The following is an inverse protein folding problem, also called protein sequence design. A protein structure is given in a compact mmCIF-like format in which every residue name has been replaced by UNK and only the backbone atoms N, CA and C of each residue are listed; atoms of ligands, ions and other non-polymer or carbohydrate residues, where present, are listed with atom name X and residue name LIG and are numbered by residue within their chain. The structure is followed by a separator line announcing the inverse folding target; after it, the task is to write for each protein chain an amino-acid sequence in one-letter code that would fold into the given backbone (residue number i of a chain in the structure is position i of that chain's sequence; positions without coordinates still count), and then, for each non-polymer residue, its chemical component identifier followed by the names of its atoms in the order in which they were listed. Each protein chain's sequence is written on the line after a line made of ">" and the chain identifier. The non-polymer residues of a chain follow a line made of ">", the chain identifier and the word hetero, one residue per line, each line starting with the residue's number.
data_IF_122787862318
#
_entry.id   IF_122787862318
#
_cell.length_a   1.000
_cell.length_b   1.000
_cell.length_c   1.000
_cell.angle_alpha   90.00
_cell.angle_beta   90.00
_cell.angle_gamma   90.00
#
_symmetry.space_group_name_H-M   'P 1'
#
loop_
_entity.id
_entity.type
_entity.pdbx_description
1 polymer ?
#
# COMPACT_ATOMS: atom_id res chain seq x y z
N UNK A 1 -21.42 -36.95 -11.16
CA UNK A 1 -22.18 -35.73 -11.49
C UNK A 1 -22.10 -34.77 -10.14
N UNK A 2 -23.31 -35.52 -9.25
CA UNK A 2 -23.17 -34.73 -7.92
C UNK A 2 -22.02 -34.34 -7.37
N UNK A 3 -21.53 -34.80 -7.13
CA UNK A 3 -19.78 -34.67 -6.79
C UNK A 3 -18.95 -33.67 -7.58
N UNK A 4 -19.15 -33.38 -8.54
CA UNK A 4 -18.93 -32.25 -9.39
C UNK A 4 -19.36 -30.75 -9.16
N UNK A 5 -20.76 -30.68 -9.27
CA UNK A 5 -21.56 -29.72 -8.61
C UNK A 5 -21.30 -29.49 -7.26
N UNK A 6 -21.12 -30.24 -5.98
CA UNK A 6 -20.58 -29.53 -4.60
C UNK A 6 -18.85 -29.42 -4.66
N UNK A 7 -18.59 -29.50 -5.11
CA UNK A 7 -16.88 -29.20 -5.59
C UNK A 7 -17.11 -27.66 -6.53
N UNK A 8 -17.77 -27.61 -7.47
CA UNK A 8 -18.17 -26.14 -8.32
C UNK A 8 -18.45 -25.31 -7.08
N UNK A 9 -19.56 -25.96 -6.63
CA UNK A 9 -20.22 -24.51 -5.50
C UNK A 9 -19.18 -24.54 -4.25
N UNK A 10 -18.65 -25.04 -3.54
CA UNK A 10 -17.48 -24.56 -2.53
C UNK A 10 -16.20 -24.12 -3.31
N UNK A 11 -16.31 -24.22 -4.48
CA UNK A 11 -14.92 -23.30 -5.28
C UNK A 11 -15.80 -22.10 -5.49
N UNK A 12 -16.73 -21.83 -6.30
CA UNK A 12 -17.52 -20.58 -6.02
C UNK A 12 -17.97 -19.61 -4.62
N UNK A 13 -18.47 -20.06 -3.62
CA UNK A 13 -18.42 -19.85 -2.48
C UNK A 13 -17.18 -19.58 -1.67
N UNK A 14 -15.96 -20.22 -1.90
CA UNK A 14 -14.62 -19.93 -1.21
C UNK A 14 -14.13 -18.66 -2.55
N UNK A 15 -14.22 -18.14 -4.14
CA UNK A 15 -13.68 -17.36 -4.68
C UNK A 15 -14.71 -15.86 -4.12
N UNK A 16 -16.06 -16.13 -3.81
CA UNK A 16 -16.64 -15.14 -3.34
C UNK A 16 -16.88 -14.82 -2.13
N UNK A 17 -16.61 -15.25 -1.57
CA UNK A 17 -15.98 -15.42 0.32
C UNK A 17 -14.58 -13.95 0.67
N UNK A 18 -13.48 -14.89 -0.43
CA UNK A 18 -11.86 -14.72 -0.54
C UNK A 18 -12.25 -12.42 -1.26
N UNK A 19 -12.42 -12.85 -2.21
CA UNK A 19 -13.06 -11.29 -2.88
C UNK A 19 -13.58 -10.40 -1.60
N UNK A 20 -15.13 -10.88 -1.10
CA UNK A 20 -15.84 -10.06 -0.54
C UNK A 20 -15.12 -9.70 0.96
N UNK A 21 -14.46 -10.54 1.40
CA UNK A 21 -13.50 -10.62 2.40
C UNK A 21 -12.60 -9.22 2.34
N UNK A 22 -12.25 -8.95 1.27
CA UNK A 22 -10.74 -7.92 1.50
C UNK A 22 -11.73 -6.55 0.88
N UNK A 23 -12.87 -6.68 0.10
CA UNK A 23 -13.73 -5.23 -0.16
C UNK A 23 -14.09 -4.50 1.11
N UNK A 24 -14.23 -5.65 2.01
CA UNK A 24 -14.92 -5.24 4.07
C UNK A 24 -13.67 -4.92 4.11
N UNK A 25 -12.76 -5.63 4.14
CA UNK A 25 -11.66 -4.88 4.85
C UNK A 25 -11.30 -3.81 4.44
N UNK A 26 -11.01 -3.41 2.97
CA UNK A 26 -10.17 -2.42 2.72
C UNK A 26 -11.81 -0.95 2.83
N UNK A 27 -12.31 -1.29 2.70
CA UNK A 27 -13.76 -0.26 2.97
C UNK A 27 -13.74 0.31 4.70
N UNK A 28 -13.27 -0.94 6.05
CA UNK A 28 -13.01 -0.26 7.15
C UNK A 28 -11.74 0.08 7.43
N UNK A 29 -10.87 -0.15 6.28
CA UNK A 29 -8.86 0.08 6.81
C UNK A 29 -9.10 1.74 5.76
N UNK A 30 -9.93 2.19 4.77
CA UNK A 30 -10.26 3.27 4.19
C UNK A 30 -10.85 4.44 5.00
N UNK A 31 -11.70 3.81 6.07
CA UNK A 31 -12.48 4.51 6.73
C UNK A 31 -11.67 4.95 7.89
N UNK A 32 -10.24 4.25 8.47
CA UNK A 32 -9.41 4.36 9.46
C UNK A 32 -8.79 5.80 9.18
N UNK A 33 -7.97 5.52 7.18
CA UNK A 33 -7.28 6.96 6.91
C UNK A 33 -8.24 7.73 6.79
N UNK A 34 -9.25 7.72 6.08
CA UNK A 34 -10.46 9.01 6.36
C UNK A 34 -10.33 9.83 7.42
N UNK A 35 -10.57 8.80 8.72
CA UNK A 35 -10.72 9.78 10.04
C UNK A 35 -9.44 10.20 10.57
N UNK A 36 -8.43 9.66 10.36
CA UNK A 36 -6.79 10.67 10.59
C UNK A 36 -7.03 11.67 9.78
N UNK A 37 -7.04 11.54 8.40
CA UNK A 37 -7.09 12.89 7.74
C UNK A 37 -8.00 13.87 7.79
N UNK A 38 -9.59 13.57 8.32
CA UNK A 38 -10.25 14.42 8.65
C UNK A 38 -10.19 15.17 10.26
N UNK A 39 -9.50 14.13 10.61
CA UNK A 39 -8.82 15.05 12.21
C UNK A 39 -7.83 15.81 12.28
N UNK A 40 -7.13 15.39 11.03
CA UNK A 40 -5.74 16.69 10.80
C UNK A 40 -6.16 17.68 9.89
N UNK A 41 -7.08 17.50 9.56
CA UNK A 41 -7.78 18.61 8.48
C UNK A 41 -8.61 19.53 9.37
N UNK A 42 -9.55 19.70 10.28
CA UNK A 42 -10.14 19.59 11.27
C UNK A 42 -9.14 20.45 12.28
N UNK A 43 -8.08 20.03 12.50
CA UNK A 43 -7.12 20.66 13.61
C UNK A 43 -6.20 21.76 13.18
N UNK A 44 -5.86 21.61 11.79
CA UNK A 44 -5.37 22.81 11.04
C UNK A 44 -6.73 23.53 10.70
N UNK A 45 -7.75 23.87 10.21
CA UNK A 45 -8.88 24.57 10.11
C UNK A 45 -9.30 25.45 11.55
N UNK A 46 -8.85 24.69 12.33
CA UNK A 46 -9.58 25.04 13.62
C UNK A 46 -8.10 25.92 14.62
N UNK A 47 -6.77 26.57 13.60
CA UNK A 47 -5.93 27.43 13.95
C UNK A 47 -4.94 26.69 14.68
N UNK A 48 -4.77 25.25 15.08
CA UNK A 48 -3.29 24.81 15.14
C UNK A 48 -1.78 25.39 13.94
N UNK A 49 -0.95 25.81 15.00
CA UNK A 49 0.02 25.49 14.47
C UNK A 49 0.68 25.14 13.05
N UNK A 50 0.35 25.15 11.93
CA UNK A 50 1.14 24.05 10.63
C UNK A 50 1.74 25.16 10.09
N UNK A 51 2.89 24.29 9.36
CA UNK A 51 4.19 24.62 8.89
C UNK A 51 3.77 25.18 7.27
N UNK A 52 4.16 25.96 6.45
CA UNK A 52 3.88 26.45 5.17
C UNK A 52 4.36 24.80 4.52
N UNK A 53 4.07 24.40 3.16
CA UNK A 53 4.47 23.36 2.36
C UNK A 53 5.96 23.48 2.18
N UNK A 54 6.83 22.45 2.16
CA UNK A 54 8.44 22.64 2.18
C UNK A 54 9.07 23.16 2.98
N UNK A 55 8.81 23.90 4.13
CA UNK A 55 9.66 24.50 5.62
C UNK A 55 9.71 23.15 6.24
N UNK A 56 9.06 22.14 6.39
CA UNK A 56 8.84 21.29 7.77
C UNK A 56 9.63 19.96 6.72
N UNK A 57 9.30 20.05 5.69
CA UNK A 57 9.44 18.66 4.73
C UNK A 57 9.92 18.58 3.41
N UNK A 58 10.94 17.63 3.19
CA UNK A 58 11.42 17.18 2.03
C UNK A 58 10.91 16.94 0.78
N UNK A 59 10.04 18.11 0.24
CA UNK A 59 9.40 17.34 -0.69
C UNK A 59 9.76 16.89 -2.29
N UNK A 60 10.69 17.37 -2.55
CA UNK A 60 10.92 16.56 -3.71
C UNK A 60 11.37 15.21 -3.86
N UNK A 61 12.16 15.39 -2.49
CA UNK A 61 12.57 13.58 -2.11
C UNK A 61 11.19 12.94 -1.92
N UNK A 62 9.90 13.49 -0.97
CA UNK A 62 9.23 12.73 -1.09
C UNK A 62 8.11 12.61 -2.49
N UNK A 63 8.26 13.60 -3.10
CA UNK A 63 7.29 13.18 -4.30
C UNK A 63 8.24 12.43 -5.36
N UNK A 64 9.77 12.37 -5.55
CA UNK A 64 10.25 10.81 -5.99
C UNK A 64 10.00 9.85 -5.52
N UNK A 65 9.52 9.71 -4.24
CA UNK A 65 9.09 8.63 -3.73
C UNK A 65 7.91 8.11 -4.03
N UNK A 66 6.63 9.24 -3.81
CA UNK A 66 5.56 8.84 -4.42
C UNK A 66 5.81 8.59 -5.69
N UNK A 67 6.29 9.03 -6.57
CA UNK A 67 6.37 8.90 -8.22
C UNK A 67 6.89 6.64 -8.22
N UNK A 68 8.04 6.64 -7.26
CA UNK A 68 8.04 5.37 -7.35
C UNK A 68 7.20 4.10 -6.80
N UNK A 69 6.37 4.45 -6.25
CA UNK A 69 5.38 3.80 -5.42
C UNK A 69 4.15 3.76 -6.85
N UNK A 70 3.78 4.44 -7.72
CA UNK A 70 2.99 4.92 -8.32
C UNK A 70 3.20 3.93 -9.15
N UNK A 71 5.13 3.78 -9.95
CA UNK A 71 5.29 2.93 -10.92
C UNK A 71 5.19 1.18 -10.31
N UNK A 72 5.55 1.07 -9.08
CA UNK A 72 5.16 0.44 -7.99
C UNK A 72 4.18 -0.43 -8.39
N UNK A 73 2.89 0.51 -8.47
CA UNK A 73 1.31 0.01 -8.55
C UNK A 73 1.29 -0.60 -10.31
N UNK A 74 2.20 0.23 -11.06
CA UNK A 74 2.23 -0.27 -12.59
C UNK A 74 2.35 -1.88 -13.11
N UNK A 75 3.59 -2.35 -12.16
CA UNK A 75 4.42 -3.61 -12.14
C UNK A 75 3.68 -4.30 -11.38
N UNK A 76 2.87 -3.69 -10.35
CA UNK A 76 1.87 -4.77 -9.94
C UNK A 76 0.92 -5.51 -10.75
N UNK A 77 0.25 -4.82 -11.46
CA UNK A 77 -0.91 -5.02 -12.40
C UNK A 77 -0.08 -5.74 -13.64
N UNK A 78 0.78 -5.38 -13.72
CA UNK A 78 1.42 -5.67 -15.25
C UNK A 78 1.67 -7.96 -14.96
N UNK A 79 2.26 -8.00 -13.25
CA UNK A 79 2.27 -8.85 -12.66
C UNK A 79 1.49 -9.99 -12.64
N UNK A 80 0.41 -9.44 -12.21
CA UNK A 80 -1.38 -9.54 -12.20
C UNK A 80 -1.73 -10.48 -14.08
N UNK A 81 -1.39 -9.62 -14.81
CA UNK A 81 -2.28 -9.93 -16.18
C UNK A 81 -0.94 -10.81 -16.77
N UNK A 82 0.39 -10.86 -16.17
CA UNK A 82 1.04 -12.06 -16.68
C UNK A 82 0.91 -13.01 -16.57
N UNK A 83 0.62 -13.16 -14.65
CA UNK A 83 -0.25 -15.04 -14.01
C UNK A 83 -1.42 -15.17 -15.03
N UNK A 84 -1.75 -14.53 -15.72
CA UNK A 84 -3.34 -15.05 -16.08
C UNK A 84 -3.09 -15.39 -17.64
N UNK A 85 -2.03 -14.37 -18.08
CA UNK A 85 -1.49 -15.03 -19.55
C UNK A 85 -0.53 -16.23 -19.13
N UNK A 86 -0.07 -16.63 -18.16
CA UNK A 86 0.66 -18.13 -17.93
C UNK A 86 2.01 -17.76 -18.20
N UNK A 87 2.53 -16.78 -18.31
CA UNK A 87 4.03 -15.76 -18.39
C UNK A 87 4.77 -15.83 -16.96
N UNK A 88 4.94 -17.11 -16.87
CA UNK A 88 5.63 -17.06 -15.18
C UNK A 88 6.79 -15.95 -15.07
N UNK A 89 7.52 -16.09 -16.39
CA UNK A 89 8.64 -15.06 -16.13
C UNK A 89 8.57 -14.04 -16.40
N UNK A 90 7.54 -13.10 -16.52
CA UNK A 90 7.07 -11.71 -16.72
C UNK A 90 6.60 -11.87 -15.25
N UNK A 91 5.62 -12.62 -14.69
CA UNK A 91 4.81 -12.36 -13.43
C UNK A 91 6.19 -12.36 -12.25
N UNK A 92 7.11 -12.87 -12.37
CA UNK A 92 8.09 -13.22 -11.49
C UNK A 92 8.90 -11.85 -11.64
N UNK A 93 9.33 -11.35 -12.62
CA UNK A 93 9.93 -10.08 -13.03
C UNK A 93 9.06 -8.81 -12.40
N UNK A 94 8.02 -8.83 -13.23
CA UNK A 94 7.15 -7.40 -12.83
C UNK A 94 6.94 -7.37 -11.10
N UNK A 95 6.79 -8.75 -10.21
CA UNK A 95 6.47 -8.82 -9.02
C UNK A 95 7.67 -8.29 -7.92
N UNK A 96 8.66 -8.82 -9.02
CA UNK A 96 9.95 -8.10 -8.26
C UNK A 96 10.81 -6.84 -8.42
N UNK A 97 10.16 -6.49 -9.33
CA UNK A 97 10.32 -5.08 -9.60
C UNK A 97 8.97 -4.29 -8.36
N UNK A 98 8.08 -4.56 -8.13
CA UNK A 98 6.72 -3.83 -7.15
C UNK A 98 7.92 -4.15 -6.21
N UNK A 99 8.63 -5.80 -5.86
CA UNK A 99 9.16 -5.41 -3.94
C UNK A 99 10.12 -4.28 -3.94
N UNK A 100 11.23 -4.60 -5.43
CA UNK A 100 11.73 -3.57 -5.20
C UNK A 100 11.38 -2.17 -5.02
N UNK A 101 10.53 -1.84 -5.38
CA UNK A 101 10.07 -0.27 -5.18
C UNK A 101 9.12 0.10 -4.70
N UNK A 102 8.53 -0.73 -3.41
CA UNK A 102 7.99 -0.97 -2.04
C UNK A 102 9.03 -0.86 -0.96
N UNK A 103 9.91 -1.75 -1.10
CA UNK A 103 11.39 -1.79 -0.33
C UNK A 103 11.91 -0.20 -0.59
N UNK A 104 12.58 0.47 -1.33
CA UNK A 104 12.75 1.54 -1.86
C UNK A 104 11.71 2.55 -1.25
N UNK A 105 10.73 2.71 -1.23
CA UNK A 105 9.55 3.43 -0.40
C UNK A 105 10.14 3.19 0.73
N UNK A 106 9.68 2.22 1.95
CA UNK A 106 9.92 2.05 3.05
C UNK A 106 11.44 2.25 3.49
N UNK A 107 12.44 2.44 2.69
CA UNK A 107 13.81 2.67 2.85
C UNK A 107 13.95 4.43 2.92
N UNK A 108 13.86 5.21 1.95
CA UNK A 108 13.52 7.13 1.67
C UNK A 108 12.57 7.67 3.01
N UNK A 109 11.38 6.63 3.18
CA UNK A 109 10.61 7.03 4.70
C UNK A 109 11.48 6.75 5.77
N UNK A 110 11.74 5.48 6.09
CA UNK A 110 12.84 5.42 7.50
C UNK A 110 14.15 7.06 7.35
N UNK A 111 14.42 6.82 6.47
CA UNK A 111 15.20 7.94 6.05
C UNK A 111 14.89 9.20 6.95
N UNK A 112 13.92 9.75 5.94
CA UNK A 112 13.42 10.85 6.13
C UNK A 112 12.59 11.10 8.01
N UNK A 113 12.16 10.24 8.61
CA UNK A 113 12.25 9.86 10.07
C UNK A 113 13.21 10.18 10.89
N UNK A 114 14.39 8.91 10.43
CA UNK A 114 15.83 9.40 11.08
C UNK A 114 16.26 11.37 11.10
N UNK A 115 15.68 11.48 10.13
CA UNK A 115 16.49 12.88 10.02
C UNK A 115 15.18 14.01 10.58
N UNK A 116 14.11 13.85 10.93
CA UNK A 116 12.97 14.54 11.24
C UNK A 116 13.87 14.60 13.40
N UNK A 117 13.88 12.86 13.04
CA UNK A 117 14.21 13.03 14.94
C UNK A 117 15.16 13.34 15.40
N UNK A 118 15.92 13.70 14.63
CA UNK A 118 17.64 13.96 14.74
C UNK A 118 17.60 15.88 14.75
N UNK A 119 16.42 16.40 13.92
CA UNK A 119 16.15 17.72 14.19
C UNK A 119 15.00 17.77 15.29
N UNK A 120 14.89 17.15 16.30
CA UNK A 120 13.79 17.31 17.50
C UNK A 120 12.33 17.77 16.78
N UNK A 121 12.09 17.09 15.88
CA UNK A 121 10.69 16.94 15.33
C UNK A 121 10.14 15.82 15.59
N UNK A 122 9.69 15.74 16.73
CA UNK A 122 9.10 14.54 17.41
C UNK A 122 7.37 14.23 17.14
N UNK A 123 6.95 13.45 17.41
CA UNK A 123 5.39 13.08 17.26
C UNK A 123 4.61 14.02 18.37
N UNK A 124 5.45 14.23 19.58
CA UNK A 124 5.14 14.89 20.89
C UNK A 124 5.32 16.47 20.45
N UNK A 125 6.07 16.82 19.85
CA UNK A 125 6.55 18.42 18.96
C UNK A 125 5.46 19.31 18.97
N UNK A 126 4.81 18.72 18.32
CA UNK A 126 3.19 19.33 17.47
C UNK A 126 2.54 18.51 17.23
N UNK A 127 1.46 19.01 17.82
CA UNK A 127 -0.13 18.55 16.61
C UNK A 127 -0.03 18.32 15.32
N UNK A 128 0.43 18.81 14.47
CA UNK A 128 1.07 19.08 12.86
C UNK A 128 2.19 17.27 12.81
N UNK A 129 3.20 17.33 13.80
CA UNK A 129 4.13 16.38 13.88
C UNK A 129 3.41 14.97 14.22
N UNK A 130 2.21 14.79 15.30
CA UNK A 130 1.45 13.78 15.70
C UNK A 130 0.59 13.71 14.79
N UNK A 131 0.06 14.33 13.77
CA UNK A 131 -0.99 13.76 12.23
C UNK A 131 -0.12 13.20 11.58
N UNK A 132 1.08 13.98 11.53
CA UNK A 132 1.98 13.68 10.16
C UNK A 132 2.69 12.08 10.60
N UNK A 133 3.36 11.79 11.53
CA UNK A 133 3.77 10.39 12.21
C UNK A 133 2.25 9.69 11.99
N UNK A 134 1.50 9.88 12.78
CA UNK A 134 0.12 9.19 12.67
C UNK A 134 -0.50 8.98 11.35
N UNK A 135 -0.47 9.69 10.47
CA UNK A 135 -1.18 9.31 9.06
C UNK A 135 -0.38 8.64 8.37
N UNK A 136 1.32 9.07 8.62
CA UNK A 136 2.37 8.69 7.38
C UNK A 136 2.85 6.76 8.45
N UNK A 137 3.05 6.97 9.54
CA UNK A 137 3.20 5.72 10.60
C UNK A 137 2.42 4.35 9.82
N UNK A 138 0.64 4.71 10.14
CA UNK A 138 -0.15 3.89 9.57
C UNK A 138 0.02 3.49 8.20
N UNK A 139 0.51 4.51 7.52
CA UNK A 139 0.74 3.77 5.23
C UNK A 139 1.98 2.73 5.38
N UNK A 140 2.70 3.68 6.54
CA UNK A 140 4.48 2.84 6.44
C UNK A 140 3.93 1.37 7.10
N UNK A 141 3.23 1.02 8.04
CA UNK A 141 2.44 -0.37 8.04
C UNK A 141 2.28 -1.13 7.19
N UNK A 142 1.02 -0.48 6.31
CA UNK A 142 0.66 -1.35 5.13
C UNK A 142 1.31 -1.53 4.31
N UNK A 143 2.39 -0.91 4.07
CA UNK A 143 3.44 -0.90 2.72
C UNK A 143 4.38 -2.06 3.39
N UNK A 144 4.73 -2.09 4.63
CA UNK A 144 5.29 -3.03 5.27
C UNK A 144 4.53 -4.24 5.30
N UNK A 145 3.32 -4.54 5.61
CA UNK A 145 3.18 -6.13 5.21
C UNK A 145 2.43 -6.23 3.97
N UNK A 146 2.20 -5.27 3.34
CA UNK A 146 1.72 -5.69 1.78
C UNK A 146 3.32 -6.15 1.02
N UNK A 147 4.86 -5.89 1.29
CA UNK A 147 5.68 -6.29 0.86
C UNK A 147 6.08 -7.52 1.80
N UNK A 148 6.04 -8.03 3.08
CA UNK A 148 5.87 -9.75 3.34
C UNK A 148 4.84 -10.16 2.37
N UNK A 149 3.96 -9.89 2.22
CA UNK A 149 2.72 -11.08 1.26
C UNK A 149 3.06 -10.44 -0.12
N UNK A 150 3.82 -9.72 -0.78
CA UNK A 150 4.27 -9.70 -2.56
C UNK A 150 5.99 -10.43 -1.83
N UNK A 151 6.89 -11.05 -0.81
CA UNK A 151 7.61 -11.18 -0.22
C UNK A 151 6.94 -13.35 -0.86
N UNK A 152 6.39 -13.63 0.14
CA UNK A 152 5.10 -14.43 0.37
C UNK A 152 4.82 -14.87 -1.87
N UNK A 153 3.84 -14.06 -2.08
CA UNK A 153 3.62 -14.72 -3.59
C UNK A 153 4.98 -14.53 -4.47
N UNK A 154 6.12 -13.84 -4.35
CA UNK A 154 6.88 -14.21 -4.57
C UNK A 154 7.68 -15.63 -5.15
N UNK A 155 8.14 -16.06 -3.78
CA UNK A 155 8.64 -17.56 -3.42
C UNK A 155 7.69 -18.28 -4.02
N UNK A 156 6.33 -18.42 -3.84
CA UNK A 156 5.17 -18.99 -4.37
C UNK A 156 5.36 -18.74 -6.25
N UNK A 157 5.75 -17.72 -6.62
CA UNK A 157 6.12 -18.21 -8.21
C UNK A 157 7.41 -18.79 -8.68
N UNK A 158 8.20 -18.15 -7.61
CA UNK A 158 9.50 -19.12 -8.25
C UNK A 158 9.58 -20.61 -7.54
N UNK A 159 8.47 -21.03 -6.68
CA UNK A 159 8.40 -22.10 -6.86
C UNK A 159 7.06 -23.12 -7.87
N UNK A 160 6.52 -22.55 -9.07
CA UNK A 160 6.07 -22.35 -10.14
C UNK A 160 4.11 -22.88 -9.28
N UNK A 161 3.86 -22.17 -8.06
CA UNK A 161 3.11 -22.47 -7.60
C UNK A 161 1.45 -22.12 -8.13
N UNK A 162 2.26 -20.57 -8.48
CA UNK A 162 0.29 -19.64 -9.38
C UNK A 162 0.54 -19.49 -10.75
N UNK A 163 -0.44 -20.35 -10.93
CA UNK A 163 -1.15 -20.55 -12.88
C UNK A 163 -2.07 -19.69 -12.72
N UNK A 164 -2.52 -19.52 -14.30
CA UNK A 164 -4.09 -19.21 -14.57
C UNK A 164 -4.56 -19.82 -13.79
N UNK A 165 -4.99 -20.77 -13.31
CA UNK A 165 -6.17 -21.38 -12.30
C UNK A 165 -6.18 -21.02 -10.64
N UNK A 166 -5.00 -20.58 -10.46
CA UNK A 166 -5.00 -20.24 -8.71
C UNK A 166 -4.04 -19.15 -8.98
N UNK A 167 -4.90 -17.65 -9.79
CA UNK A 167 -4.35 -16.39 -9.81
C UNK A 167 -5.30 -14.96 -8.67
N UNK A 168 -6.42 -15.94 -7.63
CA UNK A 168 -6.88 -15.11 -7.23
C UNK A 168 -5.72 -15.08 -5.93
N UNK A 169 -5.57 -14.97 -5.37
CA UNK A 169 -4.29 -14.78 -4.24
C UNK A 169 -3.16 -13.60 -4.89
N UNK A 170 -3.19 -13.52 -6.15
CA UNK A 170 -2.27 -12.02 -6.92
C UNK A 170 -3.10 -11.34 -6.98
N UNK A 171 -4.47 -11.77 -7.38
CA UNK A 171 -5.29 -10.65 -7.42
C UNK A 171 -5.81 -10.07 -6.17
N UNK A 172 -6.06 -10.51 -5.49
CA UNK A 172 -5.78 -10.35 -4.02
C UNK A 172 -5.22 -8.96 -3.25
N UNK A 173 -4.28 -9.89 -3.47
CA UNK A 173 -2.69 -8.75 -3.40
C UNK A 173 -2.85 -7.76 -4.01
N UNK A 174 -2.73 -7.61 -5.33
CA UNK A 174 -2.90 -6.38 -6.56
C UNK A 174 -3.90 -5.10 -6.06
N UNK A 175 -5.13 -5.85 -5.43
CA UNK A 175 -6.04 -4.72 -4.77
C UNK A 175 -5.70 -4.48 -3.61
N UNK A 176 -5.57 -5.26 -2.60
CA UNK A 176 -4.49 -4.40 -1.95
C UNK A 176 -3.62 -3.19 -1.76
N UNK A 177 -2.91 -3.48 -2.71
CA UNK A 177 -1.57 -2.90 -2.92
C UNK A 177 -1.81 -1.32 -3.65
N UNK A 178 -2.87 -1.52 -4.46
CA UNK A 178 -3.15 -0.37 -5.47
C UNK A 178 -3.83 0.56 -4.23
N UNK A 179 -4.87 -0.37 -3.65
CA UNK A 179 -5.92 0.61 -2.56
C UNK A 179 -4.73 1.33 -1.49
N UNK A 180 -3.62 0.40 -1.14
CA UNK A 180 -2.77 1.28 0.10
C UNK A 180 -1.74 2.41 -1.07
N UNK A 181 -1.53 2.49 -2.00
CA UNK A 181 -0.95 3.37 -3.23
C UNK A 181 -1.94 4.49 -3.50
N UNK A 182 -3.34 4.22 -3.78
CA UNK A 182 -4.30 5.09 -3.81
C UNK A 182 -4.56 6.18 -2.20
N UNK A 183 -4.53 5.64 -1.05
CA UNK A 183 -4.34 6.21 0.64
C UNK A 183 -2.91 6.94 0.61
N UNK A 184 -2.19 6.42 -0.07
CA UNK A 184 -0.77 7.63 0.06
C UNK A 184 -0.85 8.29 -0.83
N UNK A 185 -1.81 8.54 -1.76
CA UNK A 185 -1.79 10.01 -2.42
C UNK A 185 -2.55 10.88 -1.97
N UNK A 186 -3.84 10.45 -1.37
CA UNK A 186 -4.09 11.18 -0.26
C UNK A 186 -3.59 11.67 0.87
N UNK A 187 -2.58 10.81 1.85
CA UNK A 187 -1.77 11.63 2.94
C UNK A 187 -1.11 12.48 2.53
N UNK A 188 0.14 12.48 0.56
CA UNK A 188 0.71 13.03 0.70
C UNK A 188 -0.10 14.35 0.45
N UNK A 189 -1.07 14.30 -0.65
CA UNK A 189 -2.10 15.82 -0.35
C UNK A 189 -2.62 16.41 0.59
N UNK A 190 -2.70 16.13 1.64
CA UNK A 190 -3.38 16.92 2.58
C UNK A 190 -1.82 16.75 3.45
N UNK A 191 -0.94 16.04 4.19
CA UNK A 191 0.47 16.21 5.17
C UNK A 191 1.26 17.22 4.34
N UNK A 192 1.98 16.93 3.02
CA UNK A 192 2.78 17.54 2.22
C UNK A 192 2.37 18.91 1.48
N UNK A 193 1.61 18.51 1.16
CA UNK A 193 1.31 19.87 -0.39
C UNK A 193 0.33 20.63 0.07
N UNK A 194 -0.89 20.42 1.06
CA UNK A 194 -1.31 21.27 1.73
C UNK A 194 -0.99 22.30 3.40
#
# INVERSE_FOLDING_TARGET
>A
MEQALAMEDKAFKNIAFGKLGIWVFLIIDGLSFIAILIAASYLRANGAPWPHPGQALNVPLTAFNTFALLLSSYTMMNALEAVRAGDQKKFIRDLSWTLFLGVLFLSIQAFEYRHFIAEHFLPSSSIYAGCFFGATGFHGLHVFSGIIFILYVLIGGLKGRFNAANHLRVEILTLFWHFVDLMWMLVFTVVYLL
#
